data_IF_061716538628
#
_entry.id   IF_061716538628
#
_cell.length_a   1.000
_cell.length_b   1.000
_cell.length_c   1.000
_cell.angle_alpha   90.00
_cell.angle_beta   90.00
_cell.angle_gamma   90.00
#
_symmetry.space_group_name_H-M   'P 1'
#
loop_
_entity.id
_entity.type
_entity.pdbx_description
1 polymer ?
#
# COMPACT_ATOMS: atom_id res chain seq x y z
N UNK A 1 -21.36 13.17 1.67
CA UNK A 1 -20.73 11.79 2.94
C UNK A 1 -20.39 10.37 2.28
N UNK A 2 -21.72 9.76 1.55
CA UNK A 2 -21.86 8.69 1.14
C UNK A 2 -20.71 8.47 0.10
N UNK A 3 -20.61 9.30 -0.87
CA UNK A 3 -19.57 8.61 -1.82
C UNK A 3 -17.73 8.15 -1.12
N UNK A 4 -17.47 9.05 -0.42
CA UNK A 4 -16.09 8.95 0.50
C UNK A 4 -16.22 7.61 1.67
N UNK A 5 -17.56 7.41 1.92
CA UNK A 5 -17.57 5.51 2.64
C UNK A 5 -17.46 4.77 2.13
N UNK A 6 -18.51 4.66 0.48
CA UNK A 6 -17.54 3.84 -0.27
C UNK A 6 -16.61 3.69 -0.80
N UNK A 7 -15.75 4.34 -1.17
CA UNK A 7 -14.59 4.35 -1.59
C UNK A 7 -13.66 4.01 -0.76
N UNK A 8 -13.64 4.15 1.02
CA UNK A 8 -13.02 3.47 1.57
C UNK A 8 -13.21 2.33 1.61
N UNK A 9 -14.50 1.58 1.56
CA UNK A 9 -14.51 0.36 1.73
C UNK A 9 -14.61 -0.81 0.82
N UNK A 10 -14.44 0.27 -0.22
CA UNK A 10 -13.67 -0.21 -1.35
C UNK A 10 -12.54 -0.71 -1.53
N UNK A 11 -11.42 0.57 -0.85
CA UNK A 11 -10.04 0.24 -0.55
C UNK A 11 -9.98 -0.91 0.31
N UNK A 12 -10.38 -0.99 1.64
CA UNK A 12 -10.63 -1.61 2.66
C UNK A 12 -10.50 -3.32 1.81
N UNK A 13 -11.87 -3.64 1.07
CA UNK A 13 -11.75 -4.77 0.23
C UNK A 13 -10.36 -5.04 -0.92
N UNK A 14 -10.30 -4.13 -1.21
CA UNK A 14 -8.58 -4.43 -1.88
C UNK A 14 -7.40 -4.63 -1.18
N UNK A 15 -7.49 -4.24 0.12
CA UNK A 15 -6.35 -3.91 0.56
C UNK A 15 -6.54 -5.63 1.69
N UNK A 16 -7.28 -5.87 2.05
CA UNK A 16 -7.83 -7.02 2.59
C UNK A 16 -7.31 -8.16 1.44
N UNK A 17 -7.63 -8.18 -0.07
CA UNK A 17 -7.58 -8.64 -0.85
C UNK A 17 -5.66 -9.07 -1.25
N UNK A 18 -5.16 -7.76 -1.46
CA UNK A 18 -3.43 -8.10 -1.48
C UNK A 18 -3.47 -8.33 -0.07
N UNK A 19 -3.61 -8.01 1.00
CA UNK A 19 -3.07 -8.60 2.12
C UNK A 19 -2.77 -10.43 2.15
N UNK A 20 -3.89 -10.88 1.63
CA UNK A 20 -3.99 -12.42 2.03
C UNK A 20 -3.15 -12.94 0.44
N UNK A 21 -2.93 -12.14 -0.56
CA UNK A 21 -2.03 -12.50 -1.46
C UNK A 21 -0.57 -12.47 -0.91
N UNK A 22 -0.52 -11.38 -0.34
CA UNK A 22 0.68 -11.37 -0.16
C UNK A 22 1.60 -12.64 1.19
N UNK A 23 0.62 -12.86 1.80
CA UNK A 23 0.22 -14.48 2.95
C UNK A 23 0.17 -15.58 2.18
N UNK A 24 -0.15 -15.20 1.22
CA UNK A 24 -0.52 -17.06 0.29
C UNK A 24 1.80 -16.99 -0.56
N UNK A 25 1.84 -15.64 -1.11
CA UNK A 25 3.24 -15.65 -1.49
C UNK A 25 4.25 -16.27 -0.83
N UNK A 26 4.11 -15.68 0.56
CA UNK A 26 4.82 -16.09 1.58
C UNK A 26 4.87 -17.39 1.64
N UNK A 27 4.00 -18.06 2.35
CA UNK A 27 3.48 -19.84 2.34
C UNK A 27 3.66 -20.59 1.58
N UNK A 28 4.12 -19.89 0.65
CA UNK A 28 4.86 -20.43 -1.24
C UNK A 28 6.34 -20.73 -0.76
N UNK A 29 6.48 -19.25 0.20
CA UNK A 29 8.54 -19.02 0.15
C UNK A 29 8.70 -19.23 1.95
N UNK A 30 8.32 -20.53 2.69
CA UNK A 30 8.77 -21.24 3.52
C UNK A 30 8.67 -19.83 4.37
N UNK A 31 7.67 -18.46 4.40
CA UNK A 31 8.19 -17.56 5.58
C UNK A 31 7.45 -17.51 6.98
N UNK A 32 7.54 -16.95 8.09
CA UNK A 32 7.18 -17.24 9.14
C UNK A 32 5.58 -16.87 9.59
N UNK A 33 4.16 -17.60 9.81
CA UNK A 33 3.26 -17.26 9.59
C UNK A 33 3.27 -15.94 10.47
N UNK A 34 2.41 -15.05 10.48
CA UNK A 34 1.41 -14.07 11.25
C UNK A 34 0.03 -13.95 11.14
N UNK A 35 -0.92 -13.98 11.81
CA UNK A 35 -2.17 -13.15 11.92
C UNK A 35 -2.32 -11.52 12.37
N UNK A 36 -3.51 -11.09 12.03
CA UNK A 36 -4.09 -9.78 12.76
C UNK A 36 -4.70 -9.70 13.86
N UNK A 37 -4.42 -10.99 14.83
CA UNK A 37 -4.84 -11.22 16.10
C UNK A 37 -3.53 -11.43 16.72
N UNK A 38 -2.72 -11.65 16.28
CA UNK A 38 -1.28 -11.25 17.36
C UNK A 38 -1.10 -9.85 17.45
N UNK A 39 -0.26 -10.15 19.06
CA UNK A 39 -0.30 -8.82 19.69
C UNK A 39 0.72 -7.90 19.16
N UNK A 40 1.04 -6.85 19.08
CA UNK A 40 2.33 -6.12 18.80
C UNK A 40 3.58 -6.87 18.78
N UNK A 41 3.90 -6.88 19.93
CA UNK A 41 5.34 -7.78 19.93
C UNK A 41 5.59 -9.17 19.60
N UNK A 42 4.25 -9.64 19.19
CA UNK A 42 4.44 -10.98 18.18
C UNK A 42 4.46 -10.17 16.98
N UNK A 43 4.36 -9.52 16.46
CA UNK A 43 3.83 -8.70 15.50
C UNK A 43 5.50 -8.04 15.10
N UNK A 44 5.93 -7.66 16.07
CA UNK A 44 7.43 -6.56 15.52
C UNK A 44 8.41 -8.39 15.52
N UNK A 45 8.67 -8.53 16.52
CA UNK A 45 9.70 -9.99 16.58
C UNK A 45 9.30 -10.46 14.87
N UNK A 46 8.00 -10.68 14.41
CA UNK A 46 7.84 -11.61 13.25
C UNK A 46 8.67 -10.07 12.10
N UNK A 47 8.51 -9.01 12.32
CA UNK A 47 9.23 -8.38 11.09
C UNK A 47 10.23 -8.04 11.50
N UNK A 48 10.88 -8.06 13.04
CA UNK A 48 12.55 -8.28 12.63
C UNK A 48 13.19 -9.80 12.45
N UNK A 49 12.55 -10.62 12.74
CA UNK A 49 13.14 -12.22 11.88
C UNK A 49 13.64 -11.43 10.67
N UNK A 50 14.48 -12.70 10.61
CA UNK A 50 16.03 -12.53 9.11
C UNK A 50 15.05 -12.95 8.26
N UNK A 51 14.00 -13.82 8.33
CA UNK A 51 13.15 -14.45 7.26
C UNK A 51 12.32 -13.15 6.53
N UNK A 52 11.61 -12.49 7.30
CA UNK A 52 10.82 -11.13 7.03
C UNK A 52 12.19 -9.77 6.51
N UNK A 53 13.24 -9.57 7.14
CA UNK A 53 14.20 -8.70 6.83
C UNK A 53 14.27 -9.05 5.17
N UNK A 54 15.35 -10.45 5.23
CA UNK A 54 15.59 -10.75 3.86
C UNK A 54 14.22 -10.55 3.11
N UNK A 55 13.13 -11.28 2.81
CA UNK A 55 12.43 -11.23 1.96
C UNK A 55 11.94 -9.35 1.81
N UNK A 56 11.97 -8.62 2.65
CA UNK A 56 11.91 -7.37 2.66
C UNK A 56 12.85 -6.80 1.35
N UNK A 57 14.19 -7.06 1.96
CA UNK A 57 14.98 -6.94 0.72
C UNK A 57 15.25 -7.09 -0.50
N UNK A 58 14.15 -8.02 -0.57
CA UNK A 58 14.07 -8.64 -1.92
C UNK A 58 13.30 -8.30 -2.37
N UNK A 59 12.13 -7.50 -1.82
CA UNK A 59 11.32 -6.75 -2.60
C UNK A 59 11.95 -5.72 -3.43
N UNK A 60 12.50 -5.02 -3.07
CA UNK A 60 13.67 -3.75 -3.80
C UNK A 60 14.04 -4.67 -5.00
N UNK A 61 14.58 -6.04 -5.37
CA UNK A 61 14.71 -6.49 -6.58
C UNK A 61 13.89 -7.35 -7.32
N UNK A 62 12.82 -5.76 -7.49
CA UNK A 62 11.25 -6.07 -8.42
C UNK A 62 10.20 -7.00 -8.51
N UNK A 63 10.84 -8.93 -8.43
CA UNK A 63 10.38 -10.15 -8.30
C UNK A 63 9.33 -10.21 -7.57
N UNK A 64 9.71 -10.10 -7.03
CA UNK A 64 8.29 -10.27 -5.23
C UNK A 64 7.30 -9.05 -5.63
N UNK A 65 7.77 -8.50 -5.93
CA UNK A 65 5.93 -7.13 -6.29
C UNK A 65 5.68 -7.11 -7.25
N UNK A 66 6.53 -7.67 -8.24
CA UNK A 66 6.00 -8.12 -9.50
C UNK A 66 4.53 -9.04 -9.42
N UNK A 67 5.11 -10.53 -8.76
CA UNK A 67 4.86 -11.58 -8.33
C UNK A 67 3.28 -11.31 -8.02
N UNK A 68 3.30 -10.65 -6.88
CA UNK A 68 1.67 -9.97 -5.73
C UNK A 68 1.03 -9.33 -7.02
N UNK A 69 1.57 -8.54 -7.86
CA UNK A 69 1.13 -7.50 -8.59
C UNK A 69 -0.09 -8.50 -9.66
N UNK A 70 0.79 -9.85 -10.50
CA UNK A 70 0.35 -10.73 -11.31
C UNK A 70 -1.05 -11.76 -10.33
N UNK A 71 -0.95 -11.53 -8.93
CA UNK A 71 -1.98 -12.47 -8.60
C UNK A 71 -2.69 -11.71 -8.13
N UNK A 72 -2.80 -9.99 -7.68
CA UNK A 72 -3.43 -9.41 -7.51
C UNK A 72 -4.65 -8.64 -8.14
N UNK A 73 -3.99 -8.79 -9.83
CA UNK A 73 -4.68 -8.14 -10.62
C UNK A 73 -5.11 -8.89 -11.87
N UNK A 74 -6.40 -9.55 -12.77
CA UNK A 74 -6.26 -10.25 -13.60
C UNK A 74 -6.00 -9.34 -14.77
N UNK A 75 -5.48 -8.35 -15.10
CA UNK A 75 -5.05 -7.60 -16.07
C UNK A 75 -3.91 -6.87 -15.61
N UNK A 76 -3.12 -6.15 -16.95
CA UNK A 76 -2.18 -5.27 -16.33
C UNK A 76 -2.81 -4.09 -15.13
N UNK A 77 -2.43 -3.85 -14.04
CA UNK A 77 -2.55 -2.74 -13.14
C UNK A 77 -2.52 -1.56 -13.74
N UNK A 78 -3.56 -0.28 -13.62
CA UNK A 78 -3.46 1.23 -13.79
C UNK A 78 -2.08 1.23 -12.80
N UNK A 79 -1.63 2.71 -12.90
CA UNK A 79 -0.43 3.43 -11.59
C UNK A 79 -0.82 3.49 -10.67
N UNK A 80 -2.47 3.56 -10.44
CA UNK A 80 -3.07 4.09 -9.59
C UNK A 80 -3.54 2.59 -8.59
N UNK A 81 -3.65 1.29 -9.08
CA UNK A 81 -3.72 0.05 -8.82
C UNK A 81 -2.11 -0.84 -8.05
N UNK A 82 -1.37 -0.17 -8.83
CA UNK A 82 0.27 -0.18 -8.88
C UNK A 82 1.03 0.47 -7.43
N UNK A 83 0.47 1.32 -7.17
CA UNK A 83 1.01 2.70 -6.08
C UNK A 83 0.02 2.02 -4.56
N UNK A 84 -1.04 1.59 -4.73
CA UNK A 84 -2.00 1.17 -3.81
C UNK A 84 -0.91 0.19 -3.52
N UNK A 85 -0.86 -1.24 -4.36
CA UNK A 85 -0.31 -2.33 -3.82
C UNK A 85 0.96 -2.01 -3.39
N UNK A 86 1.66 -1.29 -3.88
CA UNK A 86 2.99 -0.92 -3.04
C UNK A 86 3.15 -0.93 -1.73
N UNK A 87 1.74 0.29 -1.69
CA UNK A 87 1.72 1.02 -0.47
C UNK A 87 1.52 0.30 0.45
N UNK A 88 0.78 -0.89 0.22
CA UNK A 88 -0.06 -2.32 1.41
C UNK A 88 1.41 -2.58 1.38
N UNK A 89 2.19 -3.10 0.96
CA UNK A 89 3.23 -4.18 1.04
C UNK A 89 4.14 -3.39 1.79
N UNK A 90 4.21 -1.69 1.34
CA UNK A 90 5.20 -0.86 2.37
C UNK A 90 4.99 -1.16 3.63
N UNK A 91 3.39 -0.81 3.63
CA UNK A 91 2.72 -0.80 5.14
C UNK A 91 3.05 -2.25 6.03
N UNK A 92 2.74 -3.24 5.47
CA UNK A 92 3.02 -4.55 5.93
C UNK A 92 4.21 -5.17 6.32
N UNK A 93 5.46 -4.46 5.95
CA UNK A 93 6.53 -4.93 6.51
C UNK A 93 7.69 -3.81 6.80
N UNK A 94 6.49 -2.76 6.85
CA UNK A 94 7.53 -1.48 7.56
C UNK A 94 7.89 -1.66 8.82
N UNK A 95 9.23 -1.99 9.53
CA UNK A 95 9.79 -3.35 10.43
C UNK A 95 9.50 -1.70 11.84
N UNK A 96 8.91 -0.24 11.38
CA UNK A 96 8.09 0.93 12.33
C UNK A 96 6.84 0.46 13.07
N UNK A 97 6.27 0.12 11.97
CA UNK A 97 4.69 -0.34 12.05
C UNK A 97 4.61 -1.65 12.86
N UNK A 98 4.07 -1.72 14.20
CA UNK A 98 3.85 -2.93 15.12
C UNK A 98 2.15 -3.54 14.52
N UNK A 99 1.82 -3.24 13.33
CA UNK A 99 0.61 -3.75 13.09
C UNK A 99 0.72 -4.04 11.53
N UNK A 100 -0.30 -5.14 11.46
CA UNK A 100 -0.09 -5.69 9.77
C UNK A 100 -2.01 -5.71 9.45
N UNK A 101 -2.95 -4.70 10.06
CA UNK A 101 -4.20 -4.69 10.12
C UNK A 101 -3.80 -2.82 9.27
N UNK A 102 -4.58 -3.05 8.01
CA UNK A 102 -4.28 -2.22 6.80
C UNK A 102 -5.49 -1.23 7.43
N UNK A 103 -4.89 -0.09 8.31
CA UNK A 103 -6.14 0.95 8.35
C UNK A 103 -5.69 2.26 6.87
N UNK A 104 -6.80 2.64 6.68
CA UNK A 104 -7.13 3.59 5.35
C UNK A 104 -5.62 4.82 5.57
N UNK A 105 -6.28 5.51 6.66
CA UNK A 105 -5.20 6.74 6.70
C UNK A 105 -3.75 6.39 6.50
N UNK A 106 -3.32 5.79 7.24
CA UNK A 106 -2.09 4.54 6.73
C UNK A 106 -1.62 4.15 5.92
N UNK A 107 -2.59 3.61 4.64
CA UNK A 107 -2.20 3.51 3.27
C UNK A 107 -2.17 4.45 2.68
N UNK A 108 -3.11 5.69 2.86
CA UNK A 108 -3.19 7.06 1.79
C UNK A 108 -1.55 7.79 1.95
N UNK A 109 -0.98 7.79 3.07
CA UNK A 109 0.08 8.32 3.62
C UNK A 109 0.94 7.68 2.42
N UNK A 110 0.96 6.17 2.49
CA UNK A 110 2.15 5.14 1.96
C UNK A 110 1.98 5.66 0.07
N UNK A 111 1.05 5.60 0.02
CA UNK A 111 0.17 6.17 -1.89
C UNK A 111 0.82 7.14 -2.23
N UNK A 112 0.30 8.09 -1.70
CA UNK A 112 0.94 9.48 -1.77
C UNK A 112 2.20 9.47 -2.18
N UNK A 113 2.90 9.24 -1.38
CA UNK A 113 4.57 9.03 -1.25
C UNK A 113 5.24 8.31 -2.52
N UNK A 114 4.36 7.35 -2.61
CA UNK A 114 4.59 6.18 -4.00
C UNK A 114 4.34 6.52 -4.97
N UNK A 115 2.82 7.76 -4.92
CA UNK A 115 2.43 8.00 -6.72
C UNK A 115 3.77 9.34 -6.88
N UNK A 116 4.32 9.79 -5.97
CA UNK A 116 5.14 10.98 -6.31
C UNK A 116 6.08 10.37 -7.15
N UNK A 117 6.86 9.20 -6.43
CA UNK A 117 7.92 8.31 -6.72
C UNK A 117 7.77 7.88 -8.46
N UNK A 118 6.77 7.34 -8.47
CA UNK A 118 6.53 6.97 -9.87
C UNK A 118 6.39 8.06 -10.40
N UNK A 119 5.89 9.31 -10.54
CA UNK A 119 5.71 10.66 -11.57
C UNK A 119 7.16 11.04 -11.76
N UNK A 120 7.94 11.02 -10.68
CA UNK A 120 9.75 11.52 -10.78
C UNK A 120 10.40 10.02 -11.51
N UNK A 121 10.00 8.87 -12.13
CA UNK A 121 10.89 7.69 -12.24
C UNK A 121 12.14 7.72 -11.60
N UNK A 122 11.58 8.05 -9.50
CA UNK A 122 12.57 7.43 -8.85
C UNK A 122 12.61 5.96 -8.64
N UNK A 123 13.58 5.36 -8.34
CA UNK A 123 13.38 3.92 -7.81
C UNK A 123 12.52 3.94 -6.39
N UNK A 124 11.85 3.25 -6.31
CA UNK A 124 11.00 2.40 -5.16
C UNK A 124 12.07 1.84 -4.34
N UNK A 125 12.09 2.96 -3.53
CA UNK A 125 12.68 2.11 -1.78
C UNK A 125 11.73 1.72 -1.19
N UNK A 126 11.70 0.71 -0.75
CA UNK A 126 11.43 -0.13 0.41
C UNK A 126 11.99 -0.06 2.11
N UNK A 127 13.32 -0.19 1.96
CA UNK A 127 14.46 0.28 3.06
C UNK A 127 14.74 1.65 3.95
N UNK A 128 14.62 2.40 3.30
CA UNK A 128 15.09 3.74 3.26
C UNK A 128 14.47 4.88 3.68
N UNK A 129 12.93 4.66 3.93
CA UNK A 129 11.36 5.29 4.32
C UNK A 129 11.64 5.38 6.04
N UNK A 130 11.78 6.33 6.51
CA UNK A 130 11.77 6.96 8.30
C UNK A 130 10.36 7.31 7.62
N UNK A 131 9.20 6.95 8.31
CA UNK A 131 8.14 7.45 8.61
C UNK A 131 8.31 8.63 9.43
N UNK A 132 8.17 9.60 9.18
CA UNK A 132 7.92 10.91 10.07
C UNK A 132 6.36 10.49 10.00
N UNK A 133 6.19 10.63 12.18
CA UNK A 133 4.45 10.50 12.29
C UNK A 133 4.23 12.33 12.53
N UNK A 134 5.25 13.26 11.99
CA UNK A 134 4.73 14.59 11.56
C UNK A 134 4.40 15.01 10.60
N UNK A 135 3.94 14.62 9.64
CA UNK A 135 3.16 15.36 8.45
C UNK A 135 2.17 15.26 8.53
N UNK A 136 0.93 15.61 9.46
CA UNK A 136 -0.23 15.25 9.65
C UNK A 136 -1.25 16.50 9.50
N UNK A 137 -0.81 17.72 9.13
CA UNK A 137 -0.98 19.26 8.71
C UNK A 137 -0.88 19.70 7.76
N UNK A 138 -1.48 18.66 6.45
CA UNK A 138 -1.58 19.40 5.07
C UNK A 138 -2.94 19.04 4.30
N UNK A 139 -3.76 19.78 4.23
CA UNK A 139 -5.25 20.06 3.80
C UNK A 139 -4.97 19.62 2.10
N UNK A 140 -5.93 18.43 1.90
CA UNK A 140 -6.04 18.92 0.37
C UNK A 140 -7.44 19.80 0.08
N UNK A 141 -6.72 20.94 -0.66
CA UNK A 141 -7.85 21.76 -1.42
C UNK A 141 -8.43 20.65 -2.39
N UNK A 142 -9.73 20.16 -2.63
CA UNK A 142 -10.51 19.73 -3.82
C UNK A 142 -11.19 20.69 -4.78
N UNK A 143 -9.78 20.81 -5.70
CA UNK A 143 -10.20 21.76 -7.29
C UNK A 143 -11.32 21.20 -8.18
N UNK A 144 -12.38 20.62 -7.63
CA UNK A 144 -13.45 20.31 -8.48
C UNK A 144 -13.90 21.44 -9.70
N UNK A 145 -13.18 21.62 -11.00
CA UNK A 145 -13.21 22.69 -12.00
C UNK A 145 -14.27 22.04 -12.59
N UNK A 146 -16.21 22.39 -12.41
CA UNK A 146 -16.86 22.11 -13.24
C UNK A 146 -16.91 22.45 -14.83
N UNK A 147 -17.05 21.09 -16.13
CA UNK A 147 -17.01 21.44 -17.11
C UNK A 147 -18.38 22.21 -17.78
N UNK A 148 -18.55 23.14 -17.47
CA UNK A 148 -19.74 24.26 -17.75
C UNK A 148 -19.87 23.94 -19.32
N UNK A 149 -20.57 23.33 -19.84
CA UNK A 149 -21.26 23.39 -21.28
C UNK A 149 -21.97 24.67 -21.62
N UNK A 150 -21.74 25.77 -22.58
CA UNK A 150 -23.21 26.45 -23.05
C UNK A 150 -23.02 26.34 -24.28
N UNK A 151 -23.78 25.21 -24.88
CA UNK A 151 -24.51 25.71 -25.98
C UNK A 151 -25.35 26.70 -25.78
N UNK A 152 -25.20 28.03 -26.79
CA UNK A 152 -26.65 28.67 -26.79
C UNK A 152 -26.26 28.88 -28.67
N UNK A 153 -27.49 28.13 -29.02
CA UNK A 153 -28.09 29.03 -30.50
C UNK A 153 -28.35 30.55 -29.96
N UNK A 154 -28.25 31.24 -30.81
CA UNK A 154 -28.74 32.30 -31.99
C UNK A 154 -28.30 32.72 -32.79
#
# INVERSE_FOLDING_TARGET
>A
MELKAKYRHRRGTIADKIRKTIFMTFGENDLPKITTKSSADVIKNWKESYEIKNAYRKFNDDVFCSQILQRCWTSRPSEEQSAFTISVIKYIFNPNIYSIQIKDEGICHYMKKTQKKMNTNEKIQFLKEEFNKEEEEGEEEDEEGEEGRKEKRK
#
